data_IF_230165919874
#
_entry.id   IF_230165919874
#
_cell.length_a   1.000
_cell.length_b   1.000
_cell.length_c   1.000
_cell.angle_alpha   90.00
_cell.angle_beta   90.00
_cell.angle_gamma   90.00
#
_symmetry.space_group_name_H-M   'P 1'
#
loop_
_entity.id
_entity.type
_entity.pdbx_description
1 polymer ?
#
# COMPACT_ATOMS: atom_id res chain seq x y z
N UNK A 1 8.42 8.54 6.43
CA UNK A 1 8.30 7.50 5.09
C UNK A 1 9.46 6.73 5.57
N UNK A 2 10.70 7.27 5.71
CA UNK A 2 11.74 6.47 5.67
C UNK A 2 12.11 5.54 7.02
N UNK A 3 11.76 6.30 8.00
CA UNK A 3 11.93 5.70 9.62
C UNK A 3 10.84 4.72 9.79
N UNK A 4 9.97 5.27 9.47
CA UNK A 4 8.43 3.84 9.87
C UNK A 4 8.98 2.54 8.57
N UNK A 5 9.54 2.69 7.69
CA UNK A 5 10.11 1.78 7.22
C UNK A 5 10.95 0.77 7.34
N UNK A 6 11.95 1.21 8.51
CA UNK A 6 13.37 1.34 8.94
C UNK A 6 12.58 0.62 10.60
N UNK A 7 11.66 1.23 10.91
CA UNK A 7 11.16 0.77 12.21
C UNK A 7 10.71 -0.68 12.09
N UNK A 8 9.75 -1.13 10.54
CA UNK A 8 8.80 -1.92 10.53
C UNK A 8 9.86 -3.06 10.35
N UNK A 9 11.03 -2.81 9.36
CA UNK A 9 12.09 -3.75 8.99
C UNK A 9 12.82 -4.45 10.43
N UNK A 10 13.50 -3.36 11.25
CA UNK A 10 13.78 -3.91 12.26
C UNK A 10 13.14 -4.41 13.19
N UNK A 11 11.52 -4.44 13.19
CA UNK A 11 10.82 -5.20 14.36
C UNK A 11 10.63 -6.66 13.62
N UNK A 12 10.55 -6.88 12.00
CA UNK A 12 10.30 -7.81 11.68
C UNK A 12 11.79 -8.78 11.59
N UNK A 13 12.89 -8.15 11.12
CA UNK A 13 13.89 -9.07 11.54
C UNK A 13 14.41 -9.82 12.67
N UNK A 14 14.17 -9.11 13.53
CA UNK A 14 14.23 -9.68 15.03
C UNK A 14 13.59 -10.86 15.00
N UNK A 15 12.28 -11.49 14.35
CA UNK A 15 11.98 -12.57 14.13
C UNK A 15 12.36 -13.76 13.68
N UNK A 16 13.17 -13.51 12.38
CA UNK A 16 13.81 -14.12 11.46
C UNK A 16 14.80 -15.28 12.79
N UNK A 17 14.62 -16.38 12.16
CA UNK A 17 15.07 -17.45 12.80
C UNK A 17 16.23 -18.25 11.90
N UNK A 18 17.29 -18.68 12.01
CA UNK A 18 18.29 -19.13 10.98
C UNK A 18 18.00 -20.51 10.50
N UNK A 19 17.82 -20.62 9.10
CA UNK A 19 17.06 -21.94 8.52
C UNK A 19 15.94 -22.09 8.14
N UNK A 20 15.46 -21.06 7.95
CA UNK A 20 13.90 -20.71 7.77
C UNK A 20 13.44 -20.17 6.30
N UNK A 21 13.20 -21.28 5.83
CA UNK A 21 12.34 -20.93 3.82
C UNK A 21 11.92 -19.57 4.09
N UNK A 22 11.54 -18.48 3.73
CA UNK A 22 10.15 -17.23 3.84
C UNK A 22 10.45 -17.06 2.03
N UNK A 23 8.80 -17.48 2.05
CA UNK A 23 8.71 -16.69 0.87
C UNK A 23 8.17 -15.39 0.83
N UNK A 24 9.39 -14.96 0.15
CA UNK A 24 9.96 -13.53 -0.24
C UNK A 24 8.10 -12.67 -0.67
N UNK A 25 7.85 -13.38 -1.54
CA UNK A 25 6.36 -12.52 -2.39
C UNK A 25 5.47 -12.35 -1.39
N UNK A 26 5.68 -13.32 -0.05
CA UNK A 26 4.13 -13.09 0.70
C UNK A 26 4.53 -12.61 1.64
N UNK A 27 5.66 -12.57 1.82
CA UNK A 27 6.31 -11.53 3.06
C UNK A 27 6.36 -10.30 3.03
N UNK A 28 6.58 -10.05 1.58
CA UNK A 28 6.96 -8.49 0.72
C UNK A 28 5.74 -8.12 0.75
N UNK A 29 4.62 -7.92 0.28
CA UNK A 29 2.80 -7.73 0.24
C UNK A 29 2.86 -7.75 1.68
N UNK A 30 2.86 -8.68 2.97
CA UNK A 30 3.05 -8.00 4.14
C UNK A 30 3.28 -6.71 4.82
N UNK A 31 4.60 -6.84 4.41
CA UNK A 31 5.24 -5.52 4.71
C UNK A 31 5.04 -4.37 4.71
N UNK A 32 4.66 -4.15 2.67
CA UNK A 32 4.13 -3.17 2.35
C UNK A 32 2.69 -2.71 3.04
N UNK A 33 1.93 -3.97 3.22
CA UNK A 33 0.69 -3.31 3.96
C UNK A 33 0.46 -2.85 4.79
N UNK A 34 1.69 -2.91 5.70
CA UNK A 34 2.15 -2.46 7.22
C UNK A 34 2.91 -1.04 7.22
N UNK A 35 3.33 -0.73 5.85
CA UNK A 35 3.87 0.51 5.45
C UNK A 35 2.73 1.61 5.07
N UNK A 36 1.62 0.87 3.94
CA UNK A 36 0.70 0.93 3.88
C UNK A 36 -0.35 2.11 4.82
N UNK A 37 -0.31 1.16 5.68
CA UNK A 37 -1.59 1.08 6.77
C UNK A 37 -0.63 2.32 7.84
N UNK A 38 0.60 2.28 8.28
CA UNK A 38 1.14 3.49 9.16
C UNK A 38 1.24 4.78 8.30
N UNK A 39 1.40 4.58 7.03
CA UNK A 39 1.63 6.03 5.89
C UNK A 39 0.27 6.73 6.48
N UNK A 40 -0.99 5.84 5.87
CA UNK A 40 -2.38 6.23 5.85
C UNK A 40 -2.94 6.95 6.93
N UNK A 41 -2.75 5.78 7.91
CA UNK A 41 -3.44 5.99 9.59
C UNK A 41 -3.01 6.10 10.14
N UNK A 42 -1.49 6.00 10.56
CA UNK A 42 -0.61 6.68 11.39
C UNK A 42 -0.53 5.32 12.74
N UNK A 43 -0.65 3.99 11.96
CA UNK A 43 -0.67 2.39 12.55
C UNK A 43 -0.41 1.24 11.77
N UNK A 44 0.32 1.35 12.18
CA UNK A 44 0.23 -0.54 11.49
C UNK A 44 -0.41 -1.35 11.44
N UNK A 45 -0.57 -2.12 10.16
CA UNK A 45 -1.64 -3.19 9.73
C UNK A 45 -0.99 -4.59 10.70
N UNK A 46 -0.15 -4.61 11.63
CA UNK A 46 0.69 -5.92 12.18
C UNK A 46 0.13 -6.95 11.17
N UNK A 47 0.24 -7.56 9.91
CA UNK A 47 0.46 -8.33 9.05
C UNK A 47 0.65 -9.76 8.82
N UNK A 48 0.67 -10.95 10.06
CA UNK A 48 1.06 -11.74 10.74
C UNK A 48 2.04 -12.64 9.74
N UNK A 49 2.01 -12.18 8.65
CA UNK A 49 3.13 -13.17 7.37
C UNK A 49 4.47 -12.75 7.44
N UNK A 50 4.53 -11.66 7.43
CA UNK A 50 6.22 -10.86 7.90
C UNK A 50 6.87 -11.29 8.52
N UNK A 51 5.95 -12.38 9.67
CA UNK A 51 6.71 -12.84 10.89
C UNK A 51 6.59 -14.50 10.85
N UNK A 52 6.52 -14.98 9.37
CA UNK A 52 6.13 -16.64 9.66
C UNK A 52 5.73 -16.63 10.67
N UNK A 53 4.12 -16.60 11.24
CA UNK A 53 3.16 -16.93 12.31
C UNK A 53 2.62 -17.65 11.12
N UNK A 54 2.39 -19.15 12.21
CA UNK A 54 1.04 -20.23 11.75
C UNK A 54 -0.23 -19.42 11.72
N UNK A 55 -1.17 -19.74 10.68
CA UNK A 55 -2.28 -19.47 10.50
C UNK A 55 -3.53 -19.59 11.77
N UNK A 56 -3.02 -20.45 13.07
CA UNK A 56 -3.13 -21.14 14.40
C UNK A 56 -2.90 -19.67 15.35
N UNK A 57 -2.18 -19.20 14.97
CA UNK A 57 -1.47 -17.89 15.98
C UNK A 57 -2.00 -16.86 15.83
N UNK A 58 -3.01 -16.25 14.95
CA UNK A 58 -3.36 -15.01 14.42
C UNK A 58 -3.93 -14.33 15.48
N UNK A 59 -3.77 -13.58 16.36
CA UNK A 59 -4.35 -12.47 16.83
C UNK A 59 -5.66 -11.85 16.09
N UNK A 60 -6.97 -11.80 16.62
CA UNK A 60 -8.07 -10.93 16.02
C UNK A 60 -7.66 -10.01 14.88
N UNK A 61 -6.92 -8.78 15.74
CA UNK A 61 -6.10 -8.08 14.75
C UNK A 61 -5.12 -8.40 13.41
N UNK A 62 -4.66 -9.18 13.49
CA UNK A 62 -3.75 -9.97 12.48
C UNK A 62 -4.74 -10.15 11.53
N UNK A 63 -5.81 -11.38 12.29
CA UNK A 63 -6.61 -11.55 11.12
C UNK A 63 -7.19 -10.44 10.33
N UNK A 64 -8.15 -9.43 10.89
CA UNK A 64 -8.49 -8.26 10.29
C UNK A 64 -7.30 -7.69 9.40
N UNK A 65 -6.50 -7.52 9.47
CA UNK A 65 -5.68 -7.85 8.51
C UNK A 65 -5.43 -7.99 7.49
N UNK A 66 -5.38 -9.36 7.44
CA UNK A 66 -5.03 -10.45 6.32
C UNK A 66 -6.38 -10.64 5.89
N UNK A 67 -7.16 -10.39 6.30
CA UNK A 67 -9.14 -10.03 5.68
C UNK A 67 -9.27 -8.83 5.06
N UNK A 68 -8.86 -7.82 5.44
CA UNK A 68 -8.69 -6.76 4.42
C UNK A 68 -7.63 -6.92 3.18
N UNK A 69 -6.78 -7.19 3.38
CA UNK A 69 -6.00 -7.82 2.31
C UNK A 69 -6.17 -8.99 1.14
N UNK A 70 -7.18 -9.93 1.28
CA UNK A 70 -7.51 -10.99 1.10
C UNK A 70 -8.64 -10.55 -0.03
N UNK A 71 -9.05 -8.78 1.11
CA UNK A 71 -10.70 -8.64 0.01
C UNK A 71 -9.77 -7.48 -0.78
N UNK A 72 -8.92 -6.80 -0.67
CA UNK A 72 -8.00 -6.03 -1.54
C UNK A 72 -7.80 -6.64 -3.27
N UNK A 73 -6.97 -8.06 -2.71
CA UNK A 73 -6.84 -9.07 -3.84
C UNK A 73 -8.52 -9.50 -4.61
N UNK A 74 -8.88 -9.63 -3.77
CA UNK A 74 -10.29 -10.05 -4.38
C UNK A 74 -10.78 -8.87 -5.18
N UNK A 75 -11.03 -7.73 -4.74
CA UNK A 75 -10.97 -6.39 -6.07
C UNK A 75 -9.96 -6.55 -6.90
N UNK A 76 -9.00 -6.61 -7.12
CA UNK A 76 -8.21 -7.14 -8.57
C UNK A 76 -8.87 -7.75 -8.98
N UNK A 77 -8.73 -9.19 -8.67
CA UNK A 77 -9.17 -10.41 -9.64
C UNK A 77 -10.40 -9.90 -10.02
N UNK A 78 -11.28 -9.10 -9.48
CA UNK A 78 -12.59 -9.27 -9.88
C UNK A 78 -12.42 -8.18 -11.73
N UNK A 79 -11.40 -7.53 -11.80
CA UNK A 79 -11.31 -6.71 -12.86
C UNK A 79 -11.43 -7.69 -13.96
N UNK A 80 -10.77 -8.60 -14.73
CA UNK A 80 -10.61 -9.86 -15.64
C UNK A 80 -12.12 -9.53 -15.77
N UNK A 81 -12.59 -10.04 -14.97
CA UNK A 81 -14.22 -10.44 -14.91
C UNK A 81 -15.28 -9.02 -15.10
N UNK A 82 -14.91 -8.33 -14.74
CA UNK A 82 -16.15 -6.81 -15.12
C UNK A 82 -15.42 -6.78 -16.97
N UNK A 83 -14.19 -6.48 -16.78
CA UNK A 83 -13.78 -6.25 -18.44
C UNK A 83 -14.16 -7.65 -19.29
N UNK A 84 -14.21 -8.72 -19.32
CA UNK A 84 -14.14 -9.39 -20.10
C UNK A 84 -16.17 -10.02 -20.30
N UNK A 85 -16.69 -10.01 -19.49
CA UNK A 85 -17.93 -10.26 -19.33
C UNK A 85 -19.02 -9.29 -19.26
N UNK A 86 -19.42 -9.11 -20.66
CA UNK A 86 -20.89 -8.07 -20.56
C UNK A 86 -21.61 -8.43 -19.58
N UNK A 87 -22.29 -6.75 -19.09
CA UNK A 87 -22.69 -7.06 -18.05
C UNK A 87 -24.49 -7.94 -18.14
N UNK A 88 -24.81 -7.93 -19.46
CA UNK A 88 -25.77 -8.93 -19.90
C UNK A 88 -26.07 -9.98 -18.78
N UNK A 89 -24.79 -11.08 -19.67
CA UNK A 89 -24.15 -12.03 -19.03
C UNK A 89 -24.30 -12.37 -17.33
N UNK A 90 -23.32 -11.27 -17.12
CA UNK A 90 -22.97 -11.40 -15.54
C UNK A 90 -24.35 -11.52 -14.64
N UNK A 91 -25.58 -11.06 -15.25
CA UNK A 91 -26.74 -10.58 -14.31
C UNK A 91 -27.88 -12.17 -14.58
N UNK A 92 -28.01 -12.51 -16.07
CA UNK A 92 -28.58 -13.21 -16.39
C UNK A 92 -28.30 -15.02 -16.77
N UNK A 93 -26.89 -15.54 -15.97
CA UNK A 93 -26.31 -16.55 -16.33
C UNK A 93 -26.00 -17.00 -14.82
N UNK A 94 -26.63 -18.17 -14.28
CA UNK A 94 -26.68 -18.22 -12.70
C UNK A 94 -25.53 -18.32 -12.23
N UNK A 95 -24.64 -19.02 -12.48
CA UNK A 95 -22.82 -19.17 -12.63
C UNK A 95 -22.20 -18.04 -12.22
N UNK A 96 -22.59 -17.11 -13.73
CA UNK A 96 -21.89 -15.49 -13.26
C UNK A 96 -22.38 -14.80 -12.67
N UNK A 97 -24.34 -14.80 -12.25
CA UNK A 97 -24.38 -13.88 -11.63
C UNK A 97 -24.30 -14.08 -10.01
N UNK A 98 -23.66 -15.17 -9.43
CA UNK A 98 -23.19 -15.98 -8.33
C UNK A 98 -21.61 -15.12 -8.15
N UNK A 99 -20.96 -15.31 -9.10
CA UNK A 99 -19.11 -14.64 -8.89
C UNK A 99 -19.76 -12.90 -9.15
N UNK A 100 -20.87 -12.42 -10.23
CA UNK A 100 -20.65 -11.13 -9.32
C UNK A 100 -21.25 -10.29 -8.72
N UNK A 101 -21.88 -11.13 -7.71
CA UNK A 101 -22.72 -11.17 -6.11
C UNK A 101 -21.57 -11.06 -5.62
N UNK A 102 -21.07 -11.80 -5.34
CA UNK A 102 -19.29 -12.10 -4.80
C UNK A 102 -18.58 -11.14 -4.87
N UNK A 103 -17.97 -10.85 -6.29
CA UNK A 103 -17.30 -9.90 -6.19
C UNK A 103 -17.90 -8.47 -5.85
N UNK A 104 -19.00 -7.88 -6.08
CA UNK A 104 -19.90 -6.61 -6.00
C UNK A 104 -19.78 -6.78 -4.19
N UNK A 105 -20.11 -7.58 -3.81
CA UNK A 105 -20.22 -7.25 -1.76
C UNK A 105 -19.09 -7.44 -1.22
N UNK A 106 -18.03 -8.01 -2.04
CA UNK A 106 -16.79 -7.90 -1.54
C UNK A 106 -16.31 -6.00 -2.04
N UNK A 107 -16.56 -5.55 -3.16
CA UNK A 107 -16.26 -4.07 -3.63
C UNK A 107 -17.08 -3.47 -2.03
N UNK A 108 -18.13 -3.48 -1.86
CA UNK A 108 -19.15 -3.21 -0.78
C UNK A 108 -18.86 -2.90 0.16
N UNK A 109 -18.26 -4.21 0.76
CA UNK A 109 -17.74 -4.16 1.90
C UNK A 109 -16.37 -3.73 2.15
N UNK A 110 -15.98 -3.28 1.41
CA UNK A 110 -14.21 -2.87 1.21
C UNK A 110 -14.75 -1.40 1.81
N UNK A 111 -15.59 -0.90 0.99
CA UNK A 111 -16.27 0.91 0.62
C UNK A 111 -16.11 1.13 1.98
N UNK A 112 -17.19 0.21 2.32
CA UNK A 112 -18.01 0.68 4.20
C UNK A 112 -17.44 0.82 5.10
N UNK A 113 -15.97 -0.69 5.17
CA UNK A 113 -15.25 -0.35 6.37
C UNK A 113 -14.18 0.62 6.32
N UNK A 114 -13.67 0.86 4.96
CA UNK A 114 -13.07 2.25 4.55
C UNK A 114 -13.61 3.75 5.58
N UNK A 115 -15.03 3.98 4.71
CA UNK A 115 -15.56 4.95 5.26
C UNK A 115 -16.18 4.70 6.53
N UNK A 116 -16.40 3.86 7.42
CA UNK A 116 -16.24 3.44 8.74
C UNK A 116 -15.52 4.34 9.78
N UNK A 117 -14.06 3.59 8.99
CA UNK A 117 -12.41 4.28 9.26
C UNK A 117 -12.46 5.71 9.22
N UNK A 118 -13.05 6.46 8.23
CA UNK A 118 -13.39 7.92 7.94
C UNK A 118 -13.77 8.61 8.69
N UNK A 119 -14.77 7.96 9.09
CA UNK A 119 -16.26 8.98 9.81
C UNK A 119 -15.41 8.93 11.40
N UNK A 120 -15.48 7.91 11.71
CA UNK A 120 -14.49 7.50 13.17
C UNK A 120 -13.45 8.16 13.35
N UNK A 121 -12.79 8.75 12.44
CA UNK A 121 -11.40 9.50 12.64
C UNK A 121 -11.58 10.56 12.43
N UNK A 122 -12.56 11.20 11.71
CA UNK A 122 -12.81 12.76 11.62
C UNK A 122 -13.61 13.03 12.84
N UNK A 123 -14.53 11.93 13.61
CA UNK A 123 -15.27 12.43 14.79
C UNK A 123 -14.19 12.73 16.11
N UNK A 124 -12.86 11.84 15.81
CA UNK A 124 -12.08 11.53 17.02
C UNK A 124 -11.26 13.25 16.57
N UNK A 125 -11.23 13.93 15.53
CA UNK A 125 -10.29 14.76 15.11
C UNK A 125 -10.98 16.28 15.20
N UNK A 126 -12.14 16.11 15.39
CA UNK A 126 -13.64 17.10 15.51
C UNK A 126 -13.07 17.08 17.41
N UNK A 127 -13.24 15.99 18.31
CA UNK A 127 -12.95 16.00 19.62
C UNK A 127 -11.76 16.39 20.09
N UNK A 128 -10.85 16.69 19.31
CA UNK A 128 -9.51 17.39 20.05
C UNK A 128 -9.54 18.51 20.67
N UNK A 129 -8.75 18.39 21.85
CA UNK A 129 -8.78 20.12 22.39
C UNK A 129 -8.16 20.70 21.24
N UNK A 130 -8.41 22.17 21.98
CA UNK A 130 -8.10 23.04 20.64
C UNK A 130 -6.35 23.56 20.88
N UNK A 131 -5.49 23.41 19.82
CA UNK A 131 -4.13 23.35 19.78
C UNK A 131 -3.23 21.66 19.80
N UNK A 132 -3.94 20.88 19.94
CA UNK A 132 -3.66 19.81 19.43
C UNK A 132 -3.78 19.34 17.99
N UNK A 133 -2.84 18.95 17.55
CA UNK A 133 -3.03 18.18 15.81
C UNK A 133 -3.47 17.02 15.89
N UNK A 134 -3.73 16.82 14.79
CA UNK A 134 -4.22 15.71 14.30
C UNK A 134 -2.66 14.67 14.35
N UNK A 135 -2.70 13.21 14.11
CA UNK A 135 -1.85 12.57 13.62
C UNK A 135 -1.02 12.82 12.22
N UNK A 136 -0.14 12.55 12.04
CA UNK A 136 0.71 12.51 10.80
C UNK A 136 0.49 12.16 9.67
N UNK A 137 -0.41 11.32 9.91
CA UNK A 137 -1.01 9.91 8.44
C UNK A 137 -1.54 10.91 7.27
N UNK A 138 -1.78 10.53 6.35
CA UNK A 138 -2.44 10.95 5.42
C UNK A 138 -4.12 11.22 5.11
N UNK A 139 -4.60 9.92 6.13
CA UNK A 139 -6.03 9.82 6.50
C UNK A 139 -6.34 11.97 7.40
N UNK A 140 -5.31 11.99 7.97
CA UNK A 140 -5.72 13.29 9.50
C UNK A 140 -5.12 14.22 8.14
N UNK A 141 -4.19 14.50 7.57
CA UNK A 141 -3.89 15.24 6.39
C UNK A 141 -4.97 15.37 5.36
N UNK A 142 -5.68 14.61 4.60
CA UNK A 142 -7.32 15.18 4.37
C UNK A 142 -8.32 15.18 4.55
N UNK A 143 -8.50 15.18 6.41
CA UNK A 143 -9.07 15.16 7.00
C UNK A 143 -9.35 16.83 7.64
N UNK A 144 -7.51 17.52 8.23
CA UNK A 144 -7.83 18.73 8.78
C UNK A 144 -7.74 19.32 7.45
N UNK A 145 -7.22 19.02 6.55
CA UNK A 145 -7.59 20.68 5.61
C UNK A 145 -8.71 20.81 5.05
N UNK A 146 -9.98 19.89 4.98
CA UNK A 146 -11.36 20.31 5.04
C UNK A 146 -11.70 20.93 6.15
N UNK A 147 -10.96 20.97 7.23
CA UNK A 147 -11.72 21.46 8.33
C UNK A 147 -11.20 22.95 8.51
N UNK A 148 -9.89 23.43 7.79
CA UNK A 148 -9.74 24.77 7.93
C UNK A 148 -10.51 25.44 7.01
N UNK A 149 -11.17 26.73 8.26
CA UNK A 149 -11.74 27.41 8.26
C UNK A 149 -11.44 28.72 6.88
N UNK A 150 -12.13 27.95 5.41
CA UNK A 150 -11.69 29.10 4.46
C UNK A 150 -12.72 30.52 4.63
N UNK A 151 -11.37 31.02 5.39
CA UNK A 151 -11.93 32.61 5.54
C UNK A 151 -11.83 33.75 4.20
N UNK A 152 -11.65 33.40 3.20
CA UNK A 152 -11.58 33.07 1.75
C UNK A 152 -12.01 32.15 0.84
N UNK A 153 -13.23 31.69 0.36
CA UNK A 153 -13.33 31.17 -0.03
C UNK A 153 -12.95 31.06 -1.71
N UNK A 154 -12.15 30.24 -2.26
CA UNK A 154 -11.84 30.14 -3.70
C UNK A 154 -13.17 29.74 -4.40
N UNK A 155 -13.50 30.31 -5.44
CA UNK A 155 -15.11 29.84 -5.93
C UNK A 155 -15.37 28.46 -6.14
N UNK A 156 -14.44 27.73 -6.52
CA UNK A 156 -14.39 25.98 -6.28
C UNK A 156 -13.42 24.89 -5.55
N UNK A 157 -13.43 26.06 -3.75
CA UNK A 157 -13.17 25.23 -2.63
C UNK A 157 -14.04 24.53 -1.92
N UNK A 158 -14.50 23.63 -2.71
CA UNK A 158 -15.73 22.94 -1.77
C UNK A 158 -15.18 21.61 -0.87
N UNK A 159 -14.60 21.88 0.67
CA UNK A 159 -14.11 20.25 1.23
C UNK A 159 -14.79 18.89 0.83
N UNK A 160 -13.64 18.22 0.36
CA UNK A 160 -13.83 16.73 0.47
C UNK A 160 -14.89 16.19 0.70
N UNK A 161 -15.96 15.34 0.81
CA UNK A 161 -16.85 14.69 1.03
C UNK A 161 -16.05 13.48 1.84
N UNK A 162 -16.61 13.12 2.73
CA UNK A 162 -16.39 11.91 3.52
C UNK A 162 -16.38 10.51 2.10
N UNK A 163 -16.90 10.20 1.51
CA UNK A 163 -17.30 9.71 0.12
C UNK A 163 -15.93 10.10 -1.02
N UNK A 164 -15.55 11.37 -1.15
CA UNK A 164 -14.21 11.29 -1.97
C UNK A 164 -12.95 11.17 -0.74
N UNK A 165 -13.11 10.91 0.22
CA UNK A 165 -11.64 10.91 1.34
C UNK A 165 -11.66 9.42 1.00
N UNK A 166 -13.07 8.74 1.12
CA UNK A 166 -12.98 7.30 1.33
C UNK A 166 -12.45 6.92 0.32
N UNK A 167 -13.15 6.99 -1.44
CA UNK A 167 -12.42 6.78 -2.31
C UNK A 167 -10.74 7.12 -2.92
N UNK A 168 -9.87 7.99 -2.40
CA UNK A 168 -9.03 8.28 -2.34
C UNK A 168 -8.01 7.32 -1.43
N UNK A 169 -8.53 7.12 -0.26
CA UNK A 169 -7.93 6.21 0.80
C UNK A 169 -7.65 4.90 0.45
N UNK A 170 -9.31 4.60 -0.51
CA UNK A 170 -9.54 2.89 -1.06
C UNK A 170 -8.46 3.16 -2.25
N UNK A 171 -8.26 3.40 -3.03
CA UNK A 171 -7.39 4.04 -4.36
C UNK A 171 -5.55 3.47 -4.17
N UNK A 172 -5.44 4.49 -2.54
CA UNK A 172 -3.61 4.06 -2.46
C UNK A 172 -3.69 2.79 -1.53
N UNK A 173 -5.27 2.35 -1.07
CA UNK A 173 -4.89 0.93 -0.88
C UNK A 173 -4.49 -0.42 -1.77
N UNK A 174 -5.47 0.15 -2.71
CA UNK A 174 -5.74 -1.32 -3.77
C UNK A 174 -4.27 -1.25 -4.42
N UNK A 175 -3.58 0.34 -4.73
CA UNK A 175 -2.52 0.33 -5.76
C UNK A 175 -0.89 -0.30 -4.97
N UNK A 176 -1.06 0.22 -4.14
CA UNK A 176 0.21 0.46 -3.42
C UNK A 176 0.89 -1.03 -2.82
N UNK A 177 0.51 -1.38 -2.16
CA UNK A 177 0.64 -2.81 -1.56
C UNK A 177 1.33 -4.31 -2.69
N UNK A 178 0.31 -4.51 -3.80
CA UNK A 178 0.90 -5.38 -4.95
C UNK A 178 1.10 -4.51 -6.08
N UNK A 179 1.68 -3.37 -6.23
CA UNK A 179 2.23 -2.88 -7.35
C UNK A 179 4.47 -3.45 -6.98
N UNK A 180 4.15 -2.53 -5.29
CA UNK A 180 5.26 -2.00 -4.99
C UNK A 180 5.97 -3.47 -4.85
N UNK A 181 5.01 -4.33 -4.08
CA UNK A 181 5.74 -5.58 -3.77
C UNK A 181 5.75 -6.60 -5.26
N UNK A 182 5.07 -6.76 -5.94
CA UNK A 182 5.79 -7.22 -6.97
C UNK A 182 6.84 -6.83 -7.81
N UNK A 183 7.27 -5.33 -7.84
CA UNK A 183 8.21 -4.43 -7.97
C UNK A 183 9.49 -5.23 -7.35
N UNK A 184 9.58 -5.00 -5.95
CA UNK A 184 9.95 -5.66 -5.39
C UNK A 184 10.77 -7.00 -5.57
N UNK A 185 9.89 -7.84 -5.84
CA UNK A 185 10.20 -9.60 -6.10
C UNK A 185 11.18 -9.33 -7.29
N UNK A 186 10.49 -8.84 -8.89
CA UNK A 186 11.38 -8.76 -9.71
C UNK A 186 12.92 -7.82 -9.51
N UNK A 187 12.98 -6.64 -8.80
CA UNK A 187 14.07 -6.07 -8.51
C UNK A 187 15.42 -6.91 -7.84
N UNK A 188 14.79 -7.71 -6.94
CA UNK A 188 15.22 -8.53 -5.94
C UNK A 188 15.74 -9.82 -7.00
N UNK A 189 14.90 -10.50 -7.85
CA UNK A 189 15.24 -11.81 -8.65
C UNK A 189 16.46 -11.17 -9.50
N UNK A 190 16.41 -10.14 -10.25
CA UNK A 190 17.12 -9.80 -11.23
C UNK A 190 18.61 -9.27 -10.59
N UNK A 191 18.45 -8.61 -9.06
CA UNK A 191 19.91 -8.88 -8.82
C UNK A 191 20.51 -9.80 -8.27
N UNK A 192 19.81 -10.85 -7.39
CA UNK A 192 20.77 -12.19 -8.02
C UNK A 192 20.56 -13.25 -8.86
N UNK A 193 20.37 -12.68 -9.93
CA UNK A 193 20.51 -13.28 -11.58
C UNK A 193 21.50 -12.28 -11.79
N UNK A 194 22.07 -11.13 -11.90
CA UNK A 194 23.51 -10.40 -12.14
C UNK A 194 24.26 -9.94 -11.09
N UNK A 195 25.49 -10.45 -10.89
CA UNK A 195 26.14 -10.95 -10.14
C UNK A 195 26.91 -9.00 -9.99
N UNK A 196 27.53 -9.07 -11.35
CA UNK A 196 28.01 -7.63 -11.35
C UNK A 196 27.35 -6.28 -11.11
N UNK A 197 25.96 -6.59 -11.66
CA UNK A 197 24.89 -5.47 -11.00
C UNK A 197 24.64 -5.70 -9.43
N UNK A 198 24.65 -6.35 -8.84
CA UNK A 198 24.80 -6.82 -7.43
C UNK A 198 25.42 -6.07 -6.36
N UNK A 199 26.83 -6.40 -7.14
CA UNK A 199 28.35 -6.04 -7.27
C UNK A 199 28.52 -4.35 -6.65
N UNK A 200 27.83 -3.83 -8.04
CA UNK A 200 27.67 -2.08 -8.21
C UNK A 200 27.04 -1.63 -7.02
N UNK A 201 25.74 -2.55 -6.90
CA UNK A 201 24.95 -1.86 -5.46
C UNK A 201 25.51 -2.11 -4.54
N UNK A 202 26.10 -2.78 -4.17
CA UNK A 202 27.01 -2.78 -2.54
C UNK A 202 28.15 -1.93 -3.19
N UNK A 203 28.73 -1.57 -3.34
CA UNK A 203 29.81 -0.75 -3.63
C UNK A 203 29.09 1.15 -3.52
N UNK A 204 28.24 0.93 -4.30
CA UNK A 204 27.21 2.03 -3.95
C UNK A 204 26.58 2.23 -2.72
N UNK A 205 25.75 1.37 -1.89
CA UNK A 205 25.65 1.23 -0.52
C UNK A 205 26.45 1.59 0.02
N UNK A 206 27.49 0.69 -0.09
CA UNK A 206 28.77 0.93 0.97
C UNK A 206 29.62 2.60 1.08
N UNK A 207 29.61 3.35 0.06
CA UNK A 207 30.45 4.20 -0.53
C UNK A 207 29.40 5.37 0.51
N UNK A 208 28.43 5.39 -0.01
CA UNK A 208 27.53 6.34 1.26
C UNK A 208 27.23 6.00 2.83
N UNK A 209 27.16 4.79 3.35
CA UNK A 209 26.97 4.27 4.59
C UNK A 209 28.02 3.46 5.51
N UNK A 210 29.45 3.76 4.20
CA UNK A 210 30.72 3.42 4.72
C UNK A 210 30.45 3.61 6.76
N UNK A 211 30.39 4.45 7.10
CA UNK A 211 30.67 5.07 8.61
C UNK A 211 29.50 4.24 9.85
N UNK A 212 28.32 4.00 8.97
CA UNK A 212 27.55 3.62 9.84
C UNK A 212 26.31 3.25 9.05
N UNK A 213 26.11 1.83 8.92
CA UNK A 213 25.31 0.88 8.87
C UNK A 213 24.10 0.65 9.27
N UNK A 214 23.85 1.07 10.16
CA UNK A 214 22.88 1.07 10.90
C UNK A 214 21.71 2.59 11.75
N UNK A 215 22.96 3.55 10.90
CA UNK A 215 21.63 4.56 11.23
C UNK A 215 20.60 4.38 10.30
N UNK A 216 19.79 5.69 10.69
CA UNK A 216 18.44 5.53 9.31
C UNK A 216 18.93 6.30 7.88
N UNK A 217 18.07 6.19 6.97
CA UNK A 217 18.48 6.55 5.79
C UNK A 217 17.51 7.77 5.48
N UNK A 218 18.84 9.21 5.30
CA UNK A 218 17.80 10.17 5.29
C UNK A 218 17.56 10.44 3.65
N UNK A 219 16.97 11.66 3.79
CA UNK A 219 16.09 12.32 2.19
C UNK A 219 17.57 12.30 1.37
N UNK A 220 18.84 13.10 1.69
CA UNK A 220 19.78 13.30 1.05
C UNK A 220 20.64 11.99 0.61
N UNK A 221 20.41 11.01 1.46
CA UNK A 221 21.00 9.28 0.98
C UNK A 221 20.34 9.05 -0.09
N UNK A 222 18.99 9.12 -0.26
CA UNK A 222 18.40 9.00 -1.50
C UNK A 222 18.86 9.59 -2.45
N UNK A 223 18.71 10.58 -2.78
CA UNK A 223 19.43 11.74 -3.92
C UNK A 223 21.16 10.91 -4.47
N UNK A 224 22.00 10.12 -3.57
CA UNK A 224 23.01 9.94 -4.07
C UNK A 224 22.97 8.31 -4.50
N UNK A 225 21.73 7.21 -4.33
CA UNK A 225 21.72 6.35 -4.71
C UNK A 225 21.53 6.39 -5.99
N UNK A 226 22.24 6.72 -7.00
CA UNK A 226 21.57 6.85 -8.49
C UNK A 226 21.76 5.23 -9.63
N UNK A 227 22.46 4.53 -8.80
CA UNK A 227 22.78 3.55 -9.30
C UNK A 227 21.51 2.43 -8.89
N UNK A 228 21.45 2.34 -8.21
CA UNK A 228 19.82 2.02 -7.37
C UNK A 228 18.63 2.00 -8.00
N UNK A 229 18.41 3.81 -7.95
CA UNK A 229 17.38 4.48 -8.87
C UNK A 229 17.68 3.68 -10.25
N UNK A 230 18.76 3.60 -10.82
CA UNK A 230 19.06 2.87 -12.18
C UNK A 230 18.25 1.91 -12.47
N UNK A 231 18.77 0.92 -11.37
CA UNK A 231 18.32 -0.81 -11.38
C UNK A 231 17.16 -1.06 -11.09
N UNK A 232 16.59 0.17 -10.26
CA UNK A 232 14.60 -0.18 -10.06
C UNK A 232 14.40 0.11 -11.15
N UNK A 233 14.90 1.43 -11.59
CA UNK A 233 14.23 2.04 -13.39
C UNK A 233 13.96 0.89 -14.75
N UNK A 234 15.06 0.13 -14.31
CA UNK A 234 15.74 -0.93 -15.50
C UNK A 234 14.94 -2.42 -14.83
N UNK A 235 14.58 -2.17 -13.83
CA UNK A 235 13.57 -3.49 -13.33
C UNK A 235 12.31 -3.36 -14.03
N UNK A 236 11.93 -1.75 -13.41
CA UNK A 236 10.55 -1.85 -14.38
C UNK A 236 9.99 -1.50 -15.39
N UNK A 237 11.12 -1.27 -16.13
CA UNK A 237 11.11 -1.15 -17.77
C UNK A 237 11.06 -2.74 -18.37
N UNK A 238 11.88 -3.78 -17.88
CA UNK A 238 11.79 -4.92 -18.30
C UNK A 238 10.79 -5.85 -18.05
N UNK A 239 10.65 -5.44 -16.81
CA UNK A 239 8.86 -6.10 -15.76
C UNK A 239 8.02 -5.21 -15.52
N UNK A 240 6.93 -4.34 -16.54
CA UNK A 240 6.10 -3.16 -15.90
C UNK A 240 5.26 -4.29 -14.58
N UNK A 241 4.92 -3.83 -13.95
CA UNK A 241 3.90 -4.21 -12.90
C UNK A 241 2.50 -3.76 -13.61
N UNK A 242 2.62 -2.75 -13.95
CA UNK A 242 1.57 -2.13 -15.00
C UNK A 242 1.69 -2.12 -16.69
N UNK A 243 0.89 -2.67 -17.43
CA UNK A 243 1.71 -3.23 -18.80
C UNK A 243 0.91 -2.04 -19.47
N UNK A 244 -0.61 -1.56 -18.33
CA UNK A 244 -1.37 -1.15 -19.57
C UNK A 244 -2.24 -0.04 -19.02
N UNK A 245 -2.40 0.91 -19.39
CA UNK A 245 -2.62 2.27 -19.01
C UNK A 245 -3.97 2.54 -19.55
N UNK A 246 -5.31 2.32 -19.35
CA UNK A 246 -6.39 2.23 -20.52
C UNK A 246 -6.59 4.26 -20.62
N UNK A 247 -6.76 4.80 -21.99
CA UNK A 247 -7.04 6.13 -22.42
C UNK A 247 -8.61 6.28 -22.83
N UNK A 248 -9.51 7.15 -22.82
CA UNK A 248 -10.57 7.63 -23.51
C UNK A 248 -9.92 9.00 -24.47
N UNK A 249 -10.53 9.14 -25.71
CA UNK A 249 -10.54 10.52 -26.45
C UNK A 249 -11.90 11.32 -25.17
N UNK A 250 -10.98 12.44 -25.06
CA UNK A 250 -11.96 13.44 -24.36
C UNK A 250 -12.51 14.15 -25.55
N UNK A 251 -13.81 14.22 -26.27
CA UNK A 251 -14.24 14.36 -27.24
C UNK A 251 -14.56 16.42 -27.22
N UNK A 252 -13.70 17.25 -27.73
CA UNK A 252 -14.24 18.90 -27.57
C UNK A 252 -15.72 19.24 -27.99
#
# INVERSE_FOLDING_TARGET
>A
FAGITQDLFDKVERNWTSGVTIDFAIWIRCFMTDILSSTLTGSPAVCPLSCSISKSEYTPEMKKSYEFLESLKTWFNSLPFFVAIPRYLRYNLPILSSINRYYLNNAKRLEDEILEKVIKRREQLENLPEGQAGGDGLLDMLLTMNLRDHNEPAEDDEPMKDGEIRDNIMDISLTSSDSTGNSFCYFIYHIFHNPQCKERLLEEIDSIFADDMTRPVTYNDLEKLVYMEAAIKETLRVFPVTPLVPRRCKDH
#
